data_IF_316946106190
#
_entry.id   IF_316946106190
#
_cell.length_a   1.000
_cell.length_b   1.000
_cell.length_c   1.000
_cell.angle_alpha   90.00
_cell.angle_beta   90.00
_cell.angle_gamma   90.00
#
_symmetry.space_group_name_H-M   'P 1'
#
loop_
_entity.id
_entity.type
_entity.pdbx_description
1 polymer ?
#
# COMPACT_ATOMS: atom_id res chain seq x y z
N UNK A 1 -54.68 -21.97 43.12
CA UNK A 1 -53.20 -21.77 43.46
C UNK A 1 -52.62 -20.38 42.28
N UNK A 2 -51.47 -19.86 43.58
CA UNK A 2 -52.21 -18.35 42.64
C UNK A 2 -49.79 -18.42 42.14
N UNK A 3 -49.84 -18.18 40.71
CA UNK A 3 -48.29 -17.88 40.97
C UNK A 3 -48.10 -16.14 40.29
N UNK A 4 -47.03 -16.40 41.44
CA UNK A 4 -46.22 -14.98 41.20
C UNK A 4 -45.69 -14.42 40.65
N UNK A 5 -45.88 -12.85 39.86
CA UNK A 5 -44.85 -11.75 39.85
C UNK A 5 -43.32 -12.13 39.60
N UNK A 6 -43.07 -11.56 38.63
CA UNK A 6 -41.99 -10.98 38.69
C UNK A 6 -41.50 -9.75 37.40
N UNK A 7 -41.43 -8.63 38.01
CA UNK A 7 -41.70 -7.37 36.86
C UNK A 7 -40.06 -7.40 36.37
N UNK A 8 -39.97 -7.45 35.32
CA UNK A 8 -38.81 -6.72 34.66
C UNK A 8 -38.50 -5.65 35.76
N UNK A 9 -37.22 -5.69 36.03
CA UNK A 9 -36.54 -4.44 36.22
C UNK A 9 -35.88 -3.98 35.18
N UNK A 10 -35.26 -2.61 35.05
CA UNK A 10 -34.50 -1.97 33.52
C UNK A 10 -32.85 -2.62 33.78
N UNK A 11 -32.30 -3.42 33.25
CA UNK A 11 -30.84 -3.13 33.16
C UNK A 11 -30.64 -2.28 32.70
N UNK A 12 -29.49 -1.98 33.68
CA UNK A 12 -28.92 -0.24 34.37
C UNK A 12 -27.45 -0.57 32.61
N UNK A 13 -27.59 -0.45 31.78
CA UNK A 13 -26.47 0.17 30.97
C UNK A 13 -25.84 1.04 32.00
N UNK A 14 -24.51 0.07 32.55
CA UNK A 14 -22.93 1.18 32.74
C UNK A 14 -22.52 1.81 31.29
N UNK A 15 -22.38 2.86 31.36
CA UNK A 15 -21.34 3.79 30.51
C UNK A 15 -20.39 3.58 30.93
N UNK A 16 -19.41 2.50 29.62
CA UNK A 16 -18.02 2.38 29.97
C UNK A 16 -17.24 3.39 29.33
N UNK A 17 -16.58 4.79 30.38
CA UNK A 17 -15.97 5.70 29.56
C UNK A 17 -14.90 5.33 29.24
N UNK A 18 -14.75 6.38 28.33
CA UNK A 18 -13.31 6.09 27.39
C UNK A 18 -12.25 6.44 28.51
N UNK A 19 -11.25 5.34 27.96
CA UNK A 19 -9.98 5.35 28.60
C UNK A 19 -9.21 7.11 28.95
N UNK A 20 -9.16 8.09 30.08
CA UNK A 20 -8.61 8.90 30.42
C UNK A 20 -7.19 9.13 30.00
N UNK A 21 -6.57 9.44 28.72
CA UNK A 21 -4.98 9.37 28.97
C UNK A 21 -4.66 10.63 30.30
N UNK A 22 -3.71 9.30 31.21
CA UNK A 22 -3.11 9.62 31.80
C UNK A 22 -1.65 10.69 31.40
N UNK A 23 -1.65 12.34 30.93
CA UNK A 23 -0.69 13.34 31.20
C UNK A 23 0.32 12.34 32.54
N UNK A 24 1.51 12.30 31.88
CA UNK A 24 2.82 11.35 32.26
C UNK A 24 3.62 12.94 32.49
N UNK A 25 3.65 13.11 33.91
CA UNK A 25 4.15 14.38 35.01
C UNK A 25 5.39 13.88 34.89
N UNK A 26 6.42 14.64 33.67
CA UNK A 26 7.69 14.97 33.13
C UNK A 26 8.02 15.58 34.82
N UNK A 27 8.71 14.71 35.70
CA UNK A 27 9.55 14.76 36.95
C UNK A 27 10.59 15.54 36.41
N UNK A 28 11.36 16.70 36.37
CA UNK A 28 12.85 17.08 36.51
C UNK A 28 13.83 16.99 37.42
N UNK A 29 14.58 16.30 37.54
CA UNK A 29 15.60 16.60 38.70
C UNK A 29 16.45 17.36 38.45
N UNK A 30 16.18 18.00 39.95
CA UNK A 30 17.50 19.54 40.05
C UNK A 30 18.81 18.78 39.49
N UNK A 31 19.23 20.38 38.09
CA UNK A 31 20.55 20.23 38.33
C UNK A 31 21.24 20.54 39.20
N UNK A 32 21.89 20.28 40.51
CA UNK A 32 22.91 20.69 41.80
C UNK A 32 24.21 20.84 40.75
N UNK A 33 24.68 22.40 41.35
CA UNK A 33 25.83 22.17 40.26
C UNK A 33 27.02 21.87 41.26
N UNK A 34 28.26 21.65 39.94
CA UNK A 34 29.65 20.95 40.09
C UNK A 34 30.74 22.18 39.35
N UNK A 35 31.62 22.85 40.46
CA UNK A 35 32.20 23.97 39.83
C UNK A 35 33.54 22.78 39.62
N UNK A 36 34.30 23.68 38.33
CA UNK A 36 35.78 23.47 38.74
C UNK A 36 36.33 22.37 37.81
N UNK A 37 36.86 22.67 36.48
CA UNK A 37 38.25 23.25 36.07
C UNK A 37 38.62 23.16 34.84
N UNK A 38 39.40 24.33 34.84
CA UNK A 38 40.02 25.21 34.08
C UNK A 38 41.69 24.32 33.68
N UNK A 39 41.41 23.67 32.18
CA UNK A 39 42.58 23.28 31.64
C UNK A 39 42.69 23.83 29.96
N UNK A 40 43.24 24.29 29.78
CA UNK A 40 43.33 24.96 27.98
C UNK A 40 43.64 24.11 27.35
N UNK A 41 42.74 24.16 26.50
CA UNK A 41 42.86 23.17 24.88
C UNK A 41 42.17 24.55 24.27
N UNK A 42 43.17 24.63 22.75
CA UNK A 42 43.00 25.64 21.74
C UNK A 42 41.78 25.90 21.21
N UNK A 43 41.01 27.32 20.65
CA UNK A 43 39.72 27.52 20.96
C UNK A 43 39.66 26.37 19.60
N UNK A 44 38.68 25.39 19.73
CA UNK A 44 37.91 24.86 18.41
C UNK A 44 37.19 25.95 17.81
N UNK A 45 36.92 26.10 16.51
CA UNK A 45 35.85 27.26 16.08
C UNK A 45 34.59 26.84 16.54
N UNK A 46 33.90 27.49 17.49
CA UNK A 46 32.73 27.96 18.21
C UNK A 46 31.90 27.93 16.46
N UNK A 47 31.13 26.83 16.85
CA UNK A 47 30.04 26.27 15.05
C UNK A 47 29.33 27.89 15.71
N UNK A 48 28.96 28.36 14.76
CA UNK A 48 27.64 29.50 14.28
C UNK A 48 26.66 29.48 14.82
N UNK A 49 25.80 29.82 16.14
CA UNK A 49 24.92 29.38 17.00
C UNK A 49 23.76 29.54 16.06
N UNK A 50 24.04 30.03 14.41
CA UNK A 50 22.71 30.45 14.45
C UNK A 50 21.96 29.53 13.29
N UNK A 51 20.46 29.28 14.01
CA UNK A 51 19.87 28.34 13.90
C UNK A 51 19.18 28.48 12.56
N UNK A 52 19.17 27.76 11.50
CA UNK A 52 18.66 27.86 10.46
C UNK A 52 17.00 28.73 11.04
N UNK A 53 16.17 29.45 10.15
CA UNK A 53 15.04 29.75 10.72
C UNK A 53 14.00 28.54 10.03
N UNK A 54 14.42 27.49 9.26
CA UNK A 54 13.59 26.48 9.38
C UNK A 54 14.55 25.28 9.50
N UNK A 55 13.29 24.25 10.67
CA UNK A 55 13.99 22.90 10.83
C UNK A 55 13.74 22.14 9.69
N UNK A 56 14.26 21.63 9.54
CA UNK A 56 14.71 20.72 8.21
C UNK A 56 14.90 19.35 8.85
N UNK A 57 13.48 18.24 9.12
CA UNK A 57 13.77 17.14 9.47
C UNK A 57 14.48 15.78 8.58
N UNK A 58 15.00 14.93 8.98
CA UNK A 58 15.58 14.11 7.79
C UNK A 58 14.76 12.93 7.52
N UNK A 59 14.59 12.93 6.41
CA UNK A 59 13.84 12.36 5.41
C UNK A 59 14.42 10.56 4.92
N UNK A 60 13.91 9.42 5.45
CA UNK A 60 14.30 7.84 4.76
C UNK A 60 14.04 8.10 3.25
N UNK A 61 14.78 7.94 2.31
CA UNK A 61 14.56 7.25 0.69
C UNK A 61 14.33 5.96 1.31
N UNK A 62 13.67 5.35 0.50
CA UNK A 62 13.09 3.88 0.32
C UNK A 62 14.36 2.90 0.57
N UNK A 63 15.46 3.11 -0.25
CA UNK A 63 16.93 2.87 -0.85
C UNK A 63 17.35 2.63 0.33
N UNK A 64 17.29 3.59 1.19
CA UNK A 64 17.98 3.74 2.49
C UNK A 64 17.52 3.00 3.32
N UNK A 65 16.21 2.61 3.45
CA UNK A 65 16.02 1.83 4.28
C UNK A 65 15.93 0.31 3.94
N UNK A 66 15.46 0.23 2.54
CA UNK A 66 16.44 -1.13 2.47
C UNK A 66 17.68 -1.85 2.39
N UNK A 67 18.58 -0.63 2.63
CA UNK A 67 20.27 -1.01 3.06
C UNK A 67 20.27 -1.27 4.06
N UNK A 68 19.57 -0.34 5.32
CA UNK A 68 19.78 -0.97 6.44
C UNK A 68 19.09 -1.77 6.68
N UNK A 69 17.89 -2.52 6.21
CA UNK A 69 17.32 -3.41 6.62
C UNK A 69 18.21 -4.80 6.08
N UNK A 70 18.70 -4.40 5.22
CA UNK A 70 19.69 -5.66 4.63
C UNK A 70 20.89 -5.65 5.67
N UNK A 71 21.36 -5.05 5.97
CA UNK A 71 22.81 -4.67 6.61
C UNK A 71 22.42 -5.38 8.05
N UNK A 72 21.43 -4.81 8.55
CA UNK A 72 21.04 -5.29 10.02
C UNK A 72 20.54 -6.93 9.96
N UNK A 73 20.25 -7.42 8.37
CA UNK A 73 20.32 -9.29 8.81
C UNK A 73 21.52 -9.79 8.33
N UNK A 74 22.23 -8.89 7.42
CA UNK A 74 23.70 -9.60 7.35
C UNK A 74 24.75 -9.35 8.89
N UNK A 75 23.98 -8.68 9.57
CA UNK A 75 24.51 -9.08 11.03
C UNK A 75 24.26 -9.97 11.98
N UNK A 76 25.05 -10.98 11.98
CA UNK A 76 25.26 -12.33 12.77
C UNK A 76 25.96 -12.52 14.68
N UNK A 77 26.24 -11.14 14.40
CA UNK A 77 27.18 -11.05 15.85
C UNK A 77 26.58 -9.99 16.81
N UNK A 78 26.69 -10.85 18.23
CA UNK A 78 25.77 -10.01 19.41
C UNK A 78 26.49 -8.70 19.46
N UNK A 79 25.09 -8.07 19.10
CA UNK A 79 25.13 -6.49 19.43
C UNK A 79 25.56 -5.46 18.01
N UNK A 80 26.09 -6.42 17.16
CA UNK A 80 26.21 -5.42 15.61
C UNK A 80 25.56 -4.91 15.22
N UNK A 81 23.84 -5.32 15.31
CA UNK A 81 22.72 -4.61 14.92
C UNK A 81 22.84 -3.34 15.59
N UNK A 82 22.95 -3.23 16.78
CA UNK A 82 22.97 -1.88 18.22
C UNK A 82 23.94 -0.96 17.82
N UNK A 83 25.48 -1.65 17.31
CA UNK A 83 26.56 -0.69 17.02
C UNK A 83 25.98 0.37 15.31
N UNK A 84 25.37 -1.05 14.45
CA UNK A 84 24.68 0.26 13.14
C UNK A 84 23.84 1.46 13.68
N UNK A 85 22.70 0.73 14.48
CA UNK A 85 21.84 1.36 14.51
C UNK A 85 22.49 2.86 15.12
N UNK A 86 23.35 2.90 15.95
CA UNK A 86 24.13 4.22 16.95
C UNK A 86 25.05 4.74 15.29
N UNK A 87 25.72 4.20 14.51
CA UNK A 87 26.50 4.62 13.43
C UNK A 87 25.36 5.60 12.61
N UNK A 88 24.09 5.15 12.49
CA UNK A 88 23.28 5.72 11.58
C UNK A 88 22.47 6.47 12.50
N UNK A 89 22.36 6.73 13.65
CA UNK A 89 21.47 7.84 14.39
C UNK A 89 20.23 7.39 14.28
N UNK A 90 20.02 5.86 14.10
CA UNK A 90 18.59 4.80 14.13
C UNK A 90 18.20 4.50 15.90
N UNK A 91 17.24 4.23 15.99
CA UNK A 91 16.31 3.30 17.20
C UNK A 91 15.84 1.77 16.65
N UNK A 92 15.63 1.34 17.43
CA UNK A 92 15.06 -0.24 17.28
C UNK A 92 13.68 -0.10 16.56
N UNK A 93 12.77 1.07 17.11
CA UNK A 93 11.58 0.71 16.33
C UNK A 93 11.51 1.52 14.98
N UNK A 94 12.42 1.79 14.14
CA UNK A 94 12.71 1.97 12.80
C UNK A 94 12.65 1.25 12.47
N UNK A 95 13.83 0.27 13.06
CA UNK A 95 14.11 -1.45 12.00
C UNK A 95 12.84 -2.24 12.21
N UNK A 96 12.24 -2.36 13.55
CA UNK A 96 11.10 -3.20 13.51
C UNK A 96 9.87 -2.61 12.24
N UNK A 97 9.61 -1.39 12.40
CA UNK A 97 8.71 -0.77 11.16
C UNK A 97 9.26 -1.27 9.81
N UNK A 98 10.60 -0.94 9.78
CA UNK A 98 11.08 -0.90 8.21
C UNK A 98 10.95 -2.53 7.91
N UNK A 99 11.24 -3.82 8.72
CA UNK A 99 11.13 -5.23 8.47
C UNK A 99 9.61 -5.39 8.20
N UNK A 100 8.39 -5.09 8.80
CA UNK A 100 6.97 -5.14 8.73
C UNK A 100 6.83 -4.27 6.85
N UNK A 101 7.82 -2.67 6.92
CA UNK A 101 7.51 -2.88 5.59
C UNK A 101 7.98 -3.18 4.22
N UNK A 102 8.59 -4.23 4.15
CA UNK A 102 9.44 -4.69 3.41
C UNK A 102 8.83 -6.18 3.27
N UNK A 103 8.12 -6.62 4.39
CA UNK A 103 7.24 -8.17 4.37
C UNK A 103 5.71 -7.50 3.53
N UNK A 104 5.35 -6.42 3.55
CA UNK A 104 4.54 -5.62 2.75
C UNK A 104 4.33 -5.48 1.52
N UNK A 105 5.79 -5.85 1.07
CA UNK A 105 6.14 -4.75 -0.22
C UNK A 105 5.99 -3.24 -0.48
N UNK A 106 5.40 -2.47 0.66
CA UNK A 106 5.96 -0.89 0.68
C UNK A 106 6.59 -0.28 0.34
N UNK A 107 8.05 -1.07 1.14
CA UNK A 107 9.34 -0.35 0.35
C UNK A 107 9.45 -0.24 -1.37
N UNK A 108 8.64 -1.18 -1.72
CA UNK A 108 8.70 -0.80 -3.21
C UNK A 108 7.70 -0.06 -3.53
N UNK A 109 6.46 0.36 -3.32
CA UNK A 109 5.42 1.00 -3.33
C UNK A 109 5.57 2.30 -2.63
N UNK A 110 6.65 2.32 -2.16
CA UNK A 110 6.92 3.84 -1.21
C UNK A 110 7.65 5.04 -2.60
N UNK A 111 7.25 4.31 -3.81
CA UNK A 111 7.55 5.61 -4.71
C UNK A 111 6.39 6.38 -4.71
N UNK A 112 6.75 7.61 -4.01
CA UNK A 112 5.69 8.72 -3.71
C UNK A 112 4.63 8.99 -4.67
N UNK A 113 3.19 8.25 -4.26
CA UNK A 113 2.37 7.88 -5.05
C UNK A 113 1.31 8.98 -4.71
N UNK A 114 1.35 10.16 -5.79
CA UNK A 114 0.78 11.52 -5.71
C UNK A 114 -0.74 11.14 -4.72
N UNK A 115 -0.57 11.85 -3.48
CA UNK A 115 -1.76 11.53 -2.16
C UNK A 115 -3.05 12.60 -3.19
N UNK A 116 -3.98 12.32 -3.11
CA UNK A 116 -4.81 13.44 -3.92
C UNK A 116 -6.10 11.98 -3.91
N UNK A 117 -7.33 12.91 -4.86
CA UNK A 117 -8.66 12.04 -5.37
C UNK A 117 -7.66 11.06 -6.18
N UNK A 118 -8.10 9.76 -6.07
CA UNK A 118 -7.88 8.85 -7.38
C UNK A 118 -8.25 9.23 -8.27
N UNK A 119 -7.40 9.16 -9.45
CA UNK A 119 -7.61 9.80 -11.00
C UNK A 119 -9.36 8.76 -11.22
N UNK A 120 -9.99 9.08 -11.31
CA UNK A 120 -11.33 9.19 -11.60
C UNK A 120 -11.32 7.57 -12.42
N UNK A 121 -11.69 6.55 -12.44
CA UNK A 121 -11.73 5.11 -13.46
C UNK A 121 -11.65 5.98 -15.29
N UNK A 122 -11.31 5.93 -16.04
CA UNK A 122 -11.34 6.72 -17.04
C UNK A 122 -12.95 5.83 -17.67
N UNK A 123 -13.61 6.73 -18.00
CA UNK A 123 -14.50 5.44 -18.07
C UNK A 123 -14.59 5.18 -19.79
N UNK A 124 -13.67 5.10 -20.49
CA UNK A 124 -13.15 4.51 -21.77
C UNK A 124 -12.72 2.73 -21.26
N UNK A 125 -12.28 2.71 -19.95
CA UNK A 125 -11.60 1.24 -19.86
C UNK A 125 -12.72 0.08 -19.73
N UNK A 126 -13.90 1.10 -19.06
CA UNK A 126 -15.18 0.36 -18.69
C UNK A 126 -15.81 -0.39 -20.22
N UNK A 127 -15.69 0.95 -21.06
CA UNK A 127 -16.26 1.33 -22.27
C UNK A 127 -15.51 0.09 -23.04
N UNK A 128 -13.89 0.00 -22.96
CA UNK A 128 -13.20 -0.93 -23.87
C UNK A 128 -13.33 -2.42 -23.34
N UNK A 129 -13.56 -2.26 -21.76
CA UNK A 129 -13.74 -4.14 -21.91
C UNK A 129 -15.48 -4.41 -22.37
N UNK A 130 -16.43 -3.64 -22.08
CA UNK A 130 -17.20 -4.00 -22.85
C UNK A 130 -17.60 -4.41 -24.29
N UNK A 131 -16.62 -3.55 -24.67
CA UNK A 131 -16.36 -3.79 -26.42
C UNK A 131 -15.62 -4.89 -26.86
N UNK A 132 -14.34 -5.39 -25.78
CA UNK A 132 -13.47 -6.63 -25.85
C UNK A 132 -14.69 -7.82 -25.82
N UNK A 133 -15.46 -8.15 -24.45
CA UNK A 133 -16.34 -8.85 -24.66
C UNK A 133 -17.35 -9.32 -25.55
N UNK A 134 -18.00 -8.26 -25.69
CA UNK A 134 -18.63 -7.72 -27.35
C UNK A 134 -18.13 -8.63 -28.96
N UNK A 135 -16.76 -7.56 -28.67
CA UNK A 135 -15.88 -8.37 -29.80
C UNK A 135 -16.02 -9.63 -29.82
N UNK A 136 -15.58 -10.22 -28.96
CA UNK A 136 -15.27 -11.80 -28.23
C UNK A 136 -15.99 -12.31 -28.60
N UNK A 137 -17.64 -12.54 -28.34
CA UNK A 137 -18.97 -13.16 -28.71
C UNK A 137 -19.07 -13.19 -29.99
N UNK A 138 -19.19 -12.01 -30.51
CA UNK A 138 -19.65 -11.80 -31.94
C UNK A 138 -18.45 -12.94 -32.63
N UNK A 139 -16.95 -12.74 -32.61
CA UNK A 139 -15.80 -13.72 -33.42
C UNK A 139 -16.05 -14.66 -33.09
N UNK A 140 -17.00 -15.72 -32.04
CA UNK A 140 -17.23 -16.70 -31.64
C UNK A 140 -18.15 -17.09 -32.69
N UNK A 141 -19.11 -16.35 -33.10
CA UNK A 141 -21.00 -16.37 -33.37
C UNK A 141 -20.35 -16.26 -34.81
N UNK A 142 -19.21 -15.88 -35.41
CA UNK A 142 -19.13 -15.62 -36.91
C UNK A 142 -18.24 -17.01 -37.15
N UNK A 143 -17.13 -17.51 -36.15
CA UNK A 143 -16.76 -18.62 -36.29
C UNK A 143 -17.07 -19.91 -36.42
N UNK A 144 -18.57 -19.84 -35.87
CA UNK A 144 -19.57 -20.55 -35.90
C UNK A 144 -20.61 -20.83 -37.06
N UNK A 145 -21.01 -19.55 -37.79
CA UNK A 145 -21.36 -19.37 -38.42
C UNK A 145 -20.28 -20.26 -40.16
N UNK A 146 -19.24 -19.61 -40.25
CA UNK A 146 -18.47 -19.88 -41.01
C UNK A 146 -17.98 -21.91 -41.11
N UNK A 147 -18.46 -22.04 -40.08
CA UNK A 147 -18.06 -23.24 -39.71
C UNK A 147 -19.63 -24.36 -40.07
N UNK A 148 -20.13 -23.66 -40.16
CA UNK A 148 -21.84 -24.44 -40.58
C UNK A 148 -21.65 -23.95 -41.88
N UNK A 149 -21.47 -23.06 -42.79
CA UNK A 149 -21.25 -22.78 -43.90
C UNK A 149 -20.15 -23.78 -44.86
N UNK A 150 -18.92 -24.07 -44.02
CA UNK A 150 -18.16 -25.32 -44.44
C UNK A 150 -18.68 -26.11 -44.34
N UNK A 151 -19.31 -26.91 -43.50
CA UNK A 151 -19.89 -28.42 -43.87
C UNK A 151 -20.56 -28.07 -44.50
N UNK A 152 -21.92 -27.41 -44.42
CA UNK A 152 -22.58 -27.16 -45.66
C UNK A 152 -22.34 -27.19 -47.09
N UNK A 153 -20.77 -26.44 -47.89
CA UNK A 153 -20.61 -26.78 -49.00
C UNK A 153 -20.21 -28.07 -48.61
N UNK A 154 -19.25 -28.46 -48.15
CA UNK A 154 -18.81 -30.23 -48.29
C UNK A 154 -19.50 -31.26 -48.16
N UNK A 155 -20.87 -31.21 -47.60
CA UNK A 155 -21.84 -31.89 -47.35
C UNK A 155 -22.90 -31.76 -49.41
N UNK A 156 -22.99 -30.43 -49.50
CA UNK A 156 -23.26 -30.58 -50.66
C UNK A 156 -22.14 -30.93 -52.09
N UNK A 157 -21.05 -30.99 -51.77
CA UNK A 157 -20.09 -31.44 -53.11
C UNK A 157 -19.84 -32.62 -53.12
N UNK A 158 -20.47 -33.64 -51.40
CA UNK A 158 -20.37 -35.13 -51.33
C UNK A 158 -21.74 -35.22 -52.26
N UNK A 159 -22.38 -34.95 -51.80
CA UNK A 159 -23.84 -35.03 -52.35
C UNK A 159 -24.73 -34.74 -54.01
N UNK A 160 -23.26 -33.83 -54.77
CA UNK A 160 -24.21 -33.04 -56.04
C UNK A 160 -24.66 -32.39 -56.15
N UNK A 161 -25.17 -31.71 -55.21
CA UNK A 161 -26.50 -30.81 -54.88
C UNK A 161 -26.09 -29.26 -55.20
N UNK A 162 -26.51 -28.43 -56.00
CA UNK A 162 -26.06 -27.15 -56.25
C UNK A 162 -26.74 -26.25 -55.04
N UNK A 163 -25.98 -25.58 -54.93
CA UNK A 163 -26.14 -24.62 -53.55
C UNK A 163 -26.18 -22.95 -54.37
N UNK A 164 -27.57 -22.59 -54.21
CA UNK A 164 -28.09 -21.29 -54.73
C UNK A 164 -26.58 -20.32 -54.16
N UNK A 165 -26.72 -19.75 -55.45
CA UNK A 165 -25.12 -18.43 -54.88
C UNK A 165 -26.28 -16.95 -54.74
N UNK A 166 -25.85 -16.40 -53.50
CA UNK A 166 -26.36 -15.73 -52.52
C UNK A 166 -26.16 -14.42 -53.03
N UNK A 167 -26.47 -13.91 -54.28
CA UNK A 167 -26.36 -12.69 -54.09
C UNK A 167 -26.35 -11.94 -53.12
N UNK A 168 -25.12 -10.77 -53.02
CA UNK A 168 -25.08 -9.83 -52.05
C UNK A 168 -25.29 -8.55 -52.43
N UNK A 169 -26.56 -8.61 -52.02
CA UNK A 169 -27.17 -7.28 -51.98
C UNK A 169 -26.19 -6.19 -51.13
N UNK A 170 -25.65 -4.96 -52.01
CA UNK A 170 -25.19 -4.35 -51.21
C UNK A 170 -25.97 -2.90 -51.47
N UNK A 171 -27.00 -2.77 -50.47
CA UNK A 171 -27.88 -1.74 -50.83
C UNK A 171 -27.77 -1.09 -49.05
N UNK A 172 -27.10 -0.54 -48.60
CA UNK A 172 -27.08 1.20 -47.62
C UNK A 172 -26.11 1.84 -47.62
N UNK A 173 -26.25 2.61 -48.24
CA UNK A 173 -25.40 3.93 -48.09
C UNK A 173 -26.03 4.82 -46.85
#
# INVERSE_FOLDING_TARGET
MLKSNLKQLPVKQAELAAPQRREGERSEPDRSGGAANSGGAAPVPIPNPEVPEKAKRRQFTAEYKRSIVAQAEACRDDGAIGGLLRREGLYSSHLTTWRRQKEQGELDALTPKKRGRKSTANPLTEENQRLRIENARLSRRLEQAELIIDVQKKVSALLGISLPEVKSGEENS
#
